data_IF_676087458049
#
_entry.id   IF_676087458049
#
_cell.length_a   1.000
_cell.length_b   1.000
_cell.length_c   1.000
_cell.angle_alpha   90.00
_cell.angle_beta   90.00
_cell.angle_gamma   90.00
#
_symmetry.space_group_name_H-M   'P 1'
#
loop_
_entity.id
_entity.type
_entity.pdbx_description
1 polymer ?
#
# COMPACT_ATOMS: atom_id res chain seq x y z
N UNK A 1 19.37 -44.08 -20.85
CA UNK A 1 20.02 -42.86 -20.21
C UNK A 1 19.61 -41.96 -21.20
N UNK A 2 18.66 -41.29 -20.78
CA UNK A 2 18.11 -39.70 -20.71
C UNK A 2 18.53 -39.43 -21.97
N UNK A 3 16.97 -38.89 -23.14
CA UNK A 3 16.69 -38.00 -24.16
C UNK A 3 16.82 -36.42 -23.92
N UNK A 4 17.69 -36.27 -24.92
CA UNK A 4 18.13 -34.56 -25.05
C UNK A 4 16.69 -34.07 -26.12
N UNK A 5 15.66 -33.39 -25.44
CA UNK A 5 14.39 -32.54 -25.92
C UNK A 5 15.16 -30.84 -26.13
N UNK A 6 14.60 -30.79 -27.47
CA UNK A 6 15.17 -29.08 -27.44
C UNK A 6 14.06 -28.19 -27.62
N UNK A 7 13.11 -27.93 -26.72
CA UNK A 7 12.02 -26.88 -26.91
C UNK A 7 11.73 -25.75 -27.09
N UNK A 8 12.27 -25.16 -28.28
CA UNK A 8 12.48 -23.54 -28.32
C UNK A 8 11.00 -23.00 -28.16
N UNK A 9 11.16 -21.67 -26.61
CA UNK A 9 9.95 -21.05 -27.26
C UNK A 9 10.11 -19.27 -27.54
N UNK A 10 8.99 -19.83 -28.31
CA UNK A 10 8.36 -18.61 -29.21
C UNK A 10 8.27 -17.14 -28.29
N UNK A 11 9.02 -15.99 -27.82
CA UNK A 11 8.13 -14.95 -27.39
C UNK A 11 7.91 -14.04 -28.50
N UNK A 12 6.19 -14.09 -28.35
CA UNK A 12 5.81 -12.58 -29.08
C UNK A 12 5.77 -11.24 -28.11
N UNK A 13 6.56 -10.57 -28.43
CA UNK A 13 6.12 -9.33 -28.15
C UNK A 13 4.96 -8.24 -28.31
N UNK A 14 3.88 -8.26 -27.78
CA UNK A 14 2.81 -7.16 -28.25
C UNK A 14 2.81 -5.78 -27.88
N UNK A 15 2.91 -5.57 -28.65
CA UNK A 15 2.48 -3.45 -28.67
C UNK A 15 1.65 -2.72 -28.79
N UNK A 16 1.23 -2.43 -27.42
CA UNK A 16 -0.22 -2.11 -27.39
C UNK A 16 0.10 -0.16 -27.75
N UNK A 17 -0.11 0.31 -29.24
CA UNK A 17 -0.10 1.85 -29.59
C UNK A 17 -1.15 2.67 -28.78
N UNK A 18 -1.55 3.21 -27.55
CA UNK A 18 -2.52 4.24 -26.89
C UNK A 18 -2.61 5.27 -27.44
N UNK A 19 -3.75 5.88 -28.38
CA UNK A 19 -4.13 6.83 -29.03
C UNK A 19 -4.70 7.82 -27.64
N UNK A 20 -4.03 8.90 -27.02
CA UNK A 20 -5.31 9.76 -26.48
C UNK A 20 -6.36 10.10 -27.07
N UNK A 21 -7.07 10.57 -26.62
CA UNK A 21 -8.58 11.64 -27.33
C UNK A 21 -8.46 12.34 -25.73
N UNK A 22 -7.89 14.10 -26.23
CA UNK A 22 -7.93 14.80 -25.57
C UNK A 22 -9.32 15.31 -26.07
N UNK A 23 -10.03 15.43 -24.99
CA UNK A 23 -11.67 16.02 -24.85
C UNK A 23 -11.52 17.82 -24.06
N UNK A 24 -11.48 18.48 -24.77
CA UNK A 24 -11.53 19.95 -24.40
C UNK A 24 -13.16 20.63 -23.82
N UNK A 25 -13.10 20.55 -22.10
CA UNK A 25 -14.53 21.22 -21.94
C UNK A 25 -13.77 22.44 -20.71
N UNK A 26 -13.99 23.50 -20.81
CA UNK A 26 -13.73 24.52 -20.07
C UNK A 26 -14.87 25.89 -20.18
N UNK A 27 -16.26 25.72 -19.80
CA UNK A 27 -16.68 27.11 -19.11
C UNK A 27 -17.70 26.95 -18.20
N UNK A 28 -17.53 27.70 -17.19
CA UNK A 28 -18.78 27.56 -16.04
C UNK A 28 -18.68 27.35 -14.64
N UNK A 29 -18.18 29.21 -14.02
CA UNK A 29 -18.95 29.19 -12.80
C UNK A 29 -18.45 28.56 -11.40
N UNK A 30 -18.41 29.27 -10.72
CA UNK A 30 -17.96 28.63 -9.48
C UNK A 30 -19.02 28.16 -8.40
N UNK A 31 -18.77 27.63 -7.07
CA UNK A 31 -19.47 27.88 -5.59
C UNK A 31 -18.80 26.56 -4.91
N UNK A 32 -18.38 26.88 -3.84
CA UNK A 32 -17.86 26.38 -2.93
C UNK A 32 -17.65 24.30 -3.40
N UNK A 33 -16.92 24.53 -3.58
CA UNK A 33 -17.12 22.74 -3.55
C UNK A 33 -16.74 22.10 -2.74
N UNK A 34 -17.73 20.84 -2.00
CA UNK A 34 -17.25 19.98 -1.28
C UNK A 34 -15.76 19.59 -1.55
N UNK A 35 -15.02 19.44 -0.40
CA UNK A 35 -13.94 18.37 -0.39
C UNK A 35 -14.08 16.98 -1.33
N UNK A 36 -13.50 16.55 -2.54
CA UNK A 36 -13.57 15.69 -3.52
C UNK A 36 -14.19 14.72 -2.79
N UNK A 37 -14.91 14.05 -3.10
CA UNK A 37 -15.35 13.23 -2.22
C UNK A 37 -13.83 11.51 -2.99
N UNK A 38 -13.59 11.26 -2.14
CA UNK A 38 -12.26 10.04 -2.07
C UNK A 38 -12.34 9.22 -3.48
N UNK A 39 -11.91 9.15 -4.00
CA UNK A 39 -12.49 7.89 -5.34
C UNK A 39 -12.91 6.94 -5.08
N UNK A 40 -14.12 6.32 -5.31
CA UNK A 40 -14.91 5.12 -5.00
C UNK A 40 -13.93 4.13 -5.21
N UNK A 41 -12.78 4.15 -4.76
CA UNK A 41 -11.93 3.13 -4.54
C UNK A 41 -12.21 1.59 -4.00
N UNK A 42 -12.34 0.32 -4.88
CA UNK A 42 -13.13 -0.71 -4.06
C UNK A 42 -12.18 -0.80 -2.97
N UNK A 43 -12.12 0.07 -2.28
CA UNK A 43 -11.40 -0.33 -0.96
C UNK A 43 -12.12 0.83 0.38
N UNK A 44 -11.97 0.77 1.85
CA UNK A 44 -12.53 1.33 2.49
C UNK A 44 -11.86 2.74 2.83
N UNK A 45 -12.49 3.80 2.61
CA UNK A 45 -12.03 5.37 2.54
C UNK A 45 -12.34 5.33 4.78
N UNK A 46 -11.07 5.42 5.71
CA UNK A 46 -11.45 5.94 6.62
C UNK A 46 -11.70 7.18 7.16
N UNK A 47 -12.42 8.02 7.67
CA UNK A 47 -12.10 9.84 7.81
C UNK A 47 -11.95 9.60 9.17
N UNK A 48 -11.57 8.65 10.32
CA UNK A 48 -11.15 8.91 11.31
C UNK A 48 -9.80 7.98 11.81
N UNK A 49 -9.28 8.99 13.01
CA UNK A 49 -8.30 7.83 13.42
C UNK A 49 -8.34 6.42 14.22
N UNK A 50 -9.72 6.58 14.95
CA UNK A 50 -10.27 5.67 15.59
C UNK A 50 -10.93 4.68 14.37
N UNK A 51 -11.65 5.15 13.57
CA UNK A 51 -12.09 4.26 12.23
C UNK A 51 -10.59 3.19 11.42
N UNK A 52 -9.69 3.83 11.12
CA UNK A 52 -8.87 3.33 10.47
C UNK A 52 -7.87 2.54 11.58
N UNK A 53 -7.74 2.76 13.08
CA UNK A 53 -6.81 2.20 13.47
C UNK A 53 -7.17 0.99 14.14
N UNK A 54 -8.92 1.34 13.95
CA UNK A 54 -9.55 -0.21 13.96
C UNK A 54 -9.80 -1.29 13.70
N UNK A 55 -9.66 -0.79 12.37
CA UNK A 55 -9.20 -1.91 10.69
C UNK A 55 -8.25 -2.79 11.00
N UNK A 56 -7.23 -2.27 11.25
CA UNK A 56 -5.75 -2.72 11.65
C UNK A 56 -5.74 -3.87 12.21
N UNK A 57 -5.43 -4.86 12.10
CA UNK A 57 -5.07 -6.25 13.19
C UNK A 57 -4.08 -6.31 13.34
N UNK A 58 -2.87 -5.78 12.99
CA UNK A 58 -1.16 -5.44 13.07
C UNK A 58 -0.93 -4.12 12.87
N UNK A 59 -0.24 -2.69 13.49
CA UNK A 59 0.33 -2.19 13.37
C UNK A 59 1.79 -1.88 13.85
N UNK A 60 2.21 -1.82 12.86
CA UNK A 60 4.01 -2.06 13.06
C UNK A 60 4.96 -0.61 12.69
N UNK A 61 6.33 -0.44 13.35
CA UNK A 61 6.69 0.68 12.80
C UNK A 61 8.20 -0.73 12.03
N UNK A 62 7.74 -0.88 10.66
CA UNK A 62 8.75 -1.61 9.89
C UNK A 62 9.84 -1.04 8.92
N UNK A 63 10.80 -1.12 9.12
CA UNK A 63 12.05 -1.59 7.80
C UNK A 63 12.01 -2.23 6.60
N UNK A 64 11.88 -1.42 5.08
CA UNK A 64 11.46 -2.28 4.20
C UNK A 64 12.93 -3.06 3.63
N UNK A 65 12.72 -4.19 3.63
CA UNK A 65 14.58 -5.00 3.41
C UNK A 65 14.36 -5.31 2.11
N UNK A 66 13.34 -5.59 1.39
CA UNK A 66 12.78 -6.20 0.13
C UNK A 66 11.29 -5.48 -0.80
N UNK A 67 11.54 -5.69 -1.56
CA UNK A 67 10.05 -6.18 -2.09
C UNK A 67 9.90 -6.71 -3.56
N UNK A 68 9.33 -7.27 -3.84
CA UNK A 68 9.26 -8.11 -4.92
C UNK A 68 7.37 -8.22 -5.39
N UNK A 69 7.27 -7.68 -7.07
CA UNK A 69 6.28 -8.19 -7.72
C UNK A 69 5.57 -9.33 -7.80
N UNK A 70 4.19 -10.01 -7.94
CA UNK A 70 4.14 -11.07 -7.90
C UNK A 70 2.58 -11.07 -8.76
N UNK A 71 1.86 -11.80 -9.41
CA UNK A 71 0.70 -11.92 -10.09
C UNK A 71 0.00 -12.69 -9.30
N UNK A 72 -1.47 -12.53 -8.60
CA UNK A 72 -2.20 -13.36 -7.60
C UNK A 72 -3.65 -13.01 -8.26
N UNK A 73 -4.09 -14.15 -8.26
CA UNK A 73 -5.68 -14.28 -9.14
C UNK A 73 -5.84 -13.21 -10.16
N UNK A 74 -5.01 -12.94 -11.25
CA UNK A 74 -4.79 -12.02 -12.08
C UNK A 74 -4.44 -10.75 -11.65
N UNK A 75 -4.42 -10.24 -10.52
CA UNK A 75 -3.80 -8.80 -10.15
C UNK A 75 -2.52 -8.87 -9.65
N UNK A 76 -2.06 -7.66 -10.33
CA UNK A 76 -0.18 -7.68 -9.93
C UNK A 76 -0.53 -6.70 -8.38
N UNK A 77 0.64 -7.76 -7.46
CA UNK A 77 0.63 -7.43 -6.30
C UNK A 77 2.03 -7.05 -5.76
N UNK A 78 2.69 -6.26 -5.34
CA UNK A 78 3.77 -6.27 -4.50
C UNK A 78 4.05 -6.81 -3.39
N UNK A 79 4.31 -7.65 -3.11
CA UNK A 79 5.02 -8.32 -1.74
C UNK A 79 6.49 -7.19 -0.70
N UNK A 80 5.96 -6.69 0.13
CA UNK A 80 7.31 -6.41 0.78
C UNK A 80 7.96 -6.98 2.07
N UNK A 81 8.95 -7.74 1.84
CA UNK A 81 9.50 -8.09 3.43
C UNK A 81 10.02 -6.77 3.89
N UNK A 82 9.45 -6.92 5.38
CA UNK A 82 9.49 -5.91 6.49
C UNK A 82 10.21 -6.61 7.49
N UNK A 83 10.95 -6.01 8.29
CA UNK A 83 11.63 -5.82 9.55
C UNK A 83 11.23 -5.06 10.64
N UNK A 84 10.49 -5.53 11.20
CA UNK A 84 9.61 -5.21 12.50
C UNK A 84 10.89 -4.18 13.26
N UNK A 85 10.47 -3.22 13.66
CA UNK A 85 11.19 -2.31 14.81
C UNK A 85 10.51 -2.10 16.28
N UNK A 86 9.26 -1.91 15.84
CA UNK A 86 8.40 -2.08 17.07
C UNK A 86 6.77 -2.47 16.66
N UNK A 87 6.05 -2.76 17.75
CA UNK A 87 4.90 -3.00 17.53
C UNK A 87 3.67 -1.85 18.24
N UNK A 88 2.98 -1.52 17.49
CA UNK A 88 1.66 -0.07 17.93
C UNK A 88 0.46 -0.95 18.77
N UNK A 89 0.01 -2.04 17.83
CA UNK A 89 -0.94 -2.58 17.43
C UNK A 89 -1.01 -4.40 17.35
N UNK A 90 -1.51 -4.93 18.17
CA UNK A 90 -1.70 -6.69 17.51
C UNK A 90 -0.10 -7.22 18.00
N UNK A 91 -0.19 -8.25 17.34
CA UNK A 91 1.07 -9.23 17.35
C UNK A 91 1.33 -9.23 16.37
N UNK A 92 2.43 -9.21 15.24
CA UNK A 92 3.14 -9.80 14.41
C UNK A 92 3.26 -10.94 14.52
N UNK A 93 3.52 -12.04 13.02
CA UNK A 93 4.14 -13.18 13.05
C UNK A 93 5.47 -13.57 13.38
N UNK A 94 6.22 -12.39 13.34
CA UNK A 94 7.82 -12.46 13.92
C UNK A 94 8.22 -11.13 13.73
N UNK A 95 9.72 -11.02 13.43
CA UNK A 95 10.71 -10.20 13.65
C UNK A 95 10.96 -9.29 11.96
N UNK A 96 10.52 -10.41 11.12
CA UNK A 96 10.29 -10.13 9.59
C UNK A 96 8.87 -10.85 9.32
N UNK A 97 8.34 -10.23 9.08
CA UNK A 97 6.75 -9.91 8.07
C UNK A 97 6.90 -9.63 6.63
N UNK A 98 5.60 -10.18 6.00
CA UNK A 98 5.37 -9.99 4.62
C UNK A 98 4.41 -8.94 4.32
N UNK A 99 4.26 -8.09 3.81
CA UNK A 99 2.91 -6.80 3.56
C UNK A 99 2.64 -7.00 2.34
N UNK A 100 1.49 -7.07 1.64
CA UNK A 100 1.15 -6.97 0.86
C UNK A 100 0.03 -6.20 -0.08
N UNK A 101 0.32 -5.17 -1.44
CA UNK A 101 -0.76 -4.49 -1.47
C UNK A 101 -0.36 -4.13 -3.10
N UNK A 102 -1.70 -3.88 -3.95
CA UNK A 102 -1.51 -3.84 -5.17
C UNK A 102 -0.21 -2.93 -5.51
N UNK A 103 0.11 -3.44 -7.04
CA UNK A 103 1.51 -3.03 -7.53
C UNK A 103 1.32 -1.30 -7.60
N UNK A 104 2.27 -0.43 -7.34
CA UNK A 104 2.46 0.78 -7.81
C UNK A 104 2.44 1.06 -9.38
N UNK A 105 1.45 1.51 -9.59
CA UNK A 105 0.82 2.24 -11.03
C UNK A 105 -0.12 0.98 -12.20
N UNK A 106 0.51 -0.29 -11.14
CA UNK A 106 -0.18 -1.24 -12.24
C UNK A 106 -1.78 -1.35 -12.39
N UNK A 107 -2.60 -0.63 -11.50
CA UNK A 107 -4.09 -0.81 -12.00
C UNK A 107 -4.82 -0.09 -10.68
N UNK A 108 -6.40 0.64 -10.40
CA UNK A 108 -6.26 1.27 -9.37
C UNK A 108 -7.27 0.23 -8.77
N UNK A 109 -7.22 0.08 -7.80
CA UNK A 109 -6.20 1.10 -6.77
C UNK A 109 -4.68 1.18 -7.06
N UNK A 110 -4.08 2.00 -7.15
CA UNK A 110 -2.40 1.60 -6.98
C UNK A 110 -1.96 1.93 -5.22
N UNK A 111 -1.28 0.84 -5.19
CA UNK A 111 -0.59 0.64 -3.70
C UNK A 111 0.55 1.83 -3.72
N UNK A 112 1.13 1.86 -2.85
CA UNK A 112 2.29 2.98 -2.54
C UNK A 112 3.34 2.55 -2.89
N UNK A 113 3.91 3.74 -3.46
CA UNK A 113 5.66 3.16 -3.35
C UNK A 113 6.06 3.07 -1.88
N UNK A 114 6.63 1.88 -1.06
CA UNK A 114 7.43 1.48 -0.44
C UNK A 114 8.83 1.44 -0.81
N UNK A 115 9.79 2.15 -0.30
CA UNK A 115 11.19 2.18 -0.46
C UNK A 115 11.82 1.49 0.24
N UNK A 116 12.68 0.94 -0.38
CA UNK A 116 13.65 -0.40 0.22
C UNK A 116 14.85 0.47 1.23
N UNK A 117 15.05 0.15 2.23
CA UNK A 117 15.70 0.48 3.22
C UNK A 117 15.08 1.95 3.83
N UNK A 118 14.20 2.03 3.94
CA UNK A 118 13.32 3.34 4.40
C UNK A 118 12.47 2.83 5.59
N UNK A 119 11.92 3.10 6.33
CA UNK A 119 11.29 2.83 7.40
C UNK A 119 9.70 3.28 7.22
N UNK A 120 9.15 2.85 8.04
CA UNK A 120 7.53 3.00 8.00
C UNK A 120 6.26 2.37 8.93
N UNK A 121 5.83 3.78 9.21
CA UNK A 121 4.59 2.76 9.87
C UNK A 121 3.26 1.83 9.03
N UNK A 122 3.07 0.81 9.04
CA UNK A 122 2.38 -0.16 8.38
C UNK A 122 1.14 -0.79 9.23
N UNK A 123 0.11 -0.05 8.63
CA UNK A 123 -1.43 -0.45 9.06
C UNK A 123 -1.94 -1.98 8.69
N UNK A 124 -1.94 -3.13 8.82
CA UNK A 124 -2.40 -4.18 8.45
C UNK A 124 -3.47 -4.83 8.53
N UNK A 125 -4.30 -5.30 7.56
CA UNK A 125 -5.19 -5.95 8.11
C UNK A 125 -4.73 -7.43 7.49
N UNK A 126 -4.87 -8.85 8.39
CA UNK A 126 -4.69 -10.23 8.05
C UNK A 126 -6.12 -10.84 7.38
N UNK A 127 -5.76 -11.26 6.52
CA UNK A 127 -7.17 -11.82 5.54
C UNK A 127 -6.44 -13.45 5.52
N UNK A 128 -7.79 -14.19 5.05
CA UNK A 128 -7.77 -15.64 5.97
C UNK A 128 -6.66 -16.97 5.60
N UNK A 129 -5.65 -16.49 4.11
CA UNK A 129 -5.21 -17.30 4.20
C UNK A 129 -3.67 -16.55 5.45
N UNK A 130 -3.78 -16.15 6.05
CA UNK A 130 -3.05 -15.55 7.25
C UNK A 130 -1.84 -14.40 6.61
N UNK A 131 -2.01 -14.05 5.51
CA UNK A 131 -1.53 -13.04 4.81
C UNK A 131 -2.03 -11.14 5.33
N UNK A 132 -0.86 -10.57 5.58
CA UNK A 132 -0.97 -9.23 5.76
C UNK A 132 -1.17 -8.63 4.79
N UNK A 133 -1.86 -7.76 4.55
CA UNK A 133 -2.41 -6.69 3.81
C UNK A 133 -2.22 -5.07 3.84
N UNK A 134 -2.02 -3.94 3.62
CA UNK A 134 -2.62 -2.87 3.86
C UNK A 134 -4.15 -2.39 3.91
N UNK A 135 -4.32 -2.33 5.08
CA UNK A 135 -5.66 -1.74 5.50
C UNK A 135 -6.90 -1.23 4.11
N UNK A 136 -5.28 -0.54 3.11
CA UNK A 136 -6.11 0.15 2.37
C UNK A 136 -4.70 1.04 1.52
N UNK A 137 -5.33 1.49 0.60
CA UNK A 137 -3.59 1.67 -0.73
C UNK A 137 -3.31 3.14 -0.20
N UNK A 138 -4.14 3.81 0.23
CA UNK A 138 -3.82 5.26 0.61
C UNK A 138 -3.41 5.53 2.23
N UNK A 139 -3.94 4.97 3.41
CA UNK A 139 -4.11 5.11 4.93
C UNK A 139 -3.71 3.86 5.62
N UNK A 140 -2.75 3.15 4.54
CA UNK A 140 -2.19 1.49 5.10
C UNK A 140 -1.08 1.79 5.43
N UNK A 141 -0.29 3.52 4.78
CA UNK A 141 1.25 3.45 5.17
C UNK A 141 1.05 5.16 5.40
N UNK A 142 2.30 5.08 6.44
CA UNK A 142 2.71 6.14 6.75
C UNK A 142 4.44 6.60 6.14
N UNK A 143 5.68 6.88 5.59
CA UNK A 143 6.52 7.31 5.73
C UNK A 143 7.03 8.11 7.22
N UNK A 144 8.36 7.08 7.66
CA UNK A 144 8.40 8.19 9.05
C UNK A 144 10.30 8.79 8.24
N UNK A 145 10.29 10.11 8.74
CA UNK A 145 10.92 11.37 8.80
C UNK A 145 11.39 11.82 10.10
N UNK A 146 12.62 11.88 10.39
CA UNK A 146 13.09 12.47 11.29
C UNK A 146 12.08 12.28 12.86
N UNK A 147 11.69 10.76 12.93
CA UNK A 147 10.84 10.26 14.14
C UNK A 147 9.73 10.21 14.02
N UNK A 148 9.19 10.99 13.11
CA UNK A 148 7.42 11.26 12.60
C UNK A 148 7.23 10.57 11.60
N UNK A 149 5.64 9.85 11.67
CA UNK A 149 5.27 9.24 10.96
C UNK A 149 4.52 10.23 9.97
N UNK A 150 4.85 10.34 8.54
CA UNK A 150 4.15 11.28 7.40
C UNK A 150 3.14 10.60 7.02
N UNK A 151 2.13 11.21 6.89
CA UNK A 151 0.84 11.08 5.69
C UNK A 151 1.39 10.67 4.16
N UNK A 152 1.14 10.24 3.37
CA UNK A 152 0.97 10.41 2.08
C UNK A 152 -0.04 11.61 1.64
N UNK A 153 -0.19 12.07 0.14
CA UNK A 153 -0.68 13.50 0.03
C UNK A 153 -2.13 13.22 -0.13
N UNK A 154 -2.57 11.96 0.01
CA UNK A 154 -3.79 11.91 -0.40
C UNK A 154 -4.91 11.36 0.98
N UNK A 155 -3.75 10.73 2.33
CA UNK A 155 -3.97 10.81 3.22
C UNK A 155 -4.13 11.98 4.36
N UNK A 156 -5.52 12.05 5.24
CA UNK A 156 -5.50 13.47 6.03
C UNK A 156 -5.96 12.54 6.94
N UNK A 157 -5.89 11.24 7.82
CA UNK A 157 -6.25 10.89 9.05
C UNK A 157 -4.73 10.60 9.81
N UNK A 158 -4.65 11.59 10.66
CA UNK A 158 -3.46 11.39 11.54
C UNK A 158 -3.48 9.74 12.91
N UNK A 159 -2.29 9.88 12.98
CA UNK A 159 -2.23 8.30 13.80
C UNK A 159 -2.89 9.26 15.75
N UNK A 160 -2.83 8.23 16.42
CA UNK A 160 -3.25 8.47 17.35
C UNK A 160 -1.89 8.91 18.08
N UNK A 161 -2.16 9.55 19.50
CA UNK A 161 -0.65 9.70 20.13
C UNK A 161 -0.48 8.32 20.97
N UNK A 162 -1.41 7.25 21.24
CA UNK A 162 -1.52 6.17 21.97
C UNK A 162 -0.50 5.34 20.95
N UNK A 163 -0.78 5.37 19.94
CA UNK A 163 0.24 4.79 19.11
C UNK A 163 1.37 4.82 18.34
N UNK A 164 1.46 6.24 17.83
CA UNK A 164 2.40 6.85 17.82
C UNK A 164 3.81 6.42 19.03
N UNK A 165 3.89 6.95 20.00
CA UNK A 165 4.11 6.04 21.53
C UNK A 165 4.80 4.92 21.89
N UNK A 166 3.73 4.10 21.39
CA UNK A 166 3.75 2.48 20.92
C UNK A 166 4.75 2.24 20.06
N UNK A 167 4.55 2.99 19.12
CA UNK A 167 5.83 2.69 17.72
C UNK A 167 7.26 3.81 18.07
N UNK A 168 7.41 4.14 19.22
CA UNK A 168 8.58 5.04 19.35
C UNK A 168 8.40 6.29 18.82
N UNK A 169 7.57 6.72 18.18
CA UNK A 169 7.38 8.02 17.00
C UNK A 169 6.74 9.12 17.95
N UNK A 170 7.23 10.55 17.24
CA UNK A 170 6.61 11.74 17.43
C UNK A 170 5.89 12.17 16.86
N UNK A 171 4.77 13.02 17.42
CA UNK A 171 4.05 13.82 16.68
C UNK A 171 4.29 14.95 15.87
#
# INVERSE_FOLDING_TARGET
MVLSGAVAALAVAVAVVVTLVTVYGSQGGGSGGRPAEPPAADEPYYRTTGDLERHADVVVRARVDATRETDQDGFPETIATVRVVATGKGKPPGRTMYAAYPTPGAALPSGPELTVRHEYVLLLARVDDGKYVLVNTIQGSYGIEAGRAEPGPHNRVALSDGLLKALGLTR
#
